data_IF_551658828153
#
_entry.id   IF_551658828153
#
_cell.length_a   1.000
_cell.length_b   1.000
_cell.length_c   1.000
_cell.angle_alpha   90.00
_cell.angle_beta   90.00
_cell.angle_gamma   90.00
#
_symmetry.space_group_name_H-M   'P 1'
#
loop_
_entity.id
_entity.type
_entity.pdbx_description
1 polymer ?
#
# COMPACT_ATOMS: atom_id res chain seq x y z
N UNK A 1 -20.41 14.33 32.26
CA UNK A 1 -19.79 15.38 32.21
C UNK A 1 -18.60 15.43 31.21
N UNK A 2 -18.73 15.35 29.72
CA UNK A 2 -17.38 15.37 28.99
C UNK A 2 -16.50 16.43 29.09
N UNK A 3 -15.53 16.75 28.94
CA UNK A 3 -14.30 17.36 28.80
C UNK A 3 -13.49 17.21 27.65
N UNK A 4 -13.97 18.37 26.79
CA UNK A 4 -12.88 18.54 25.76
C UNK A 4 -11.43 18.82 25.81
N UNK A 5 -11.09 18.36 25.34
CA UNK A 5 -9.23 18.81 25.61
C UNK A 5 -9.56 19.46 24.11
N UNK A 6 -9.09 20.97 24.22
CA UNK A 6 -8.63 21.86 23.81
C UNK A 6 -7.19 21.35 22.77
N UNK A 7 -7.43 20.78 21.05
CA UNK A 7 -6.61 21.34 20.65
C UNK A 7 -5.33 21.99 20.80
N UNK A 8 -4.35 21.36 21.08
CA UNK A 8 -3.01 22.39 21.16
C UNK A 8 -2.37 22.94 20.08
N UNK A 9 -2.44 23.55 19.69
CA UNK A 9 -0.98 24.26 18.61
C UNK A 9 -0.44 23.11 18.67
N UNK A 10 0.50 21.90 17.98
CA UNK A 10 1.05 21.04 18.20
C UNK A 10 2.22 22.02 16.97
N UNK A 11 3.08 22.01 17.23
CA UNK A 11 4.09 22.33 16.84
C UNK A 11 4.58 21.34 15.54
N UNK A 12 4.48 20.92 14.42
CA UNK A 12 4.49 20.19 13.17
C UNK A 12 5.70 19.86 13.50
N UNK A 13 6.34 18.51 13.64
CA UNK A 13 7.64 18.09 13.88
C UNK A 13 8.31 18.47 12.47
N UNK A 14 9.46 18.98 12.73
CA UNK A 14 10.62 19.14 11.94
C UNK A 14 10.44 18.04 10.69
N UNK A 15 10.14 16.53 10.77
CA UNK A 15 10.47 16.00 9.83
C UNK A 15 9.30 16.04 8.99
N UNK A 16 8.49 16.34 9.82
CA UNK A 16 6.70 16.55 8.73
C UNK A 16 7.44 17.70 7.44
N UNK A 17 7.85 18.84 8.67
CA UNK A 17 7.76 20.05 7.19
C UNK A 17 8.49 19.89 6.22
N UNK A 18 9.95 18.80 6.49
CA UNK A 18 10.89 18.38 5.63
C UNK A 18 10.21 17.23 4.39
N UNK A 19 9.37 16.26 4.85
CA UNK A 19 8.56 15.75 4.18
C UNK A 19 7.86 16.33 2.92
N UNK A 20 7.08 17.25 3.75
CA UNK A 20 6.41 18.33 2.74
C UNK A 20 7.37 18.86 1.82
N UNK A 21 8.60 19.75 2.24
CA UNK A 21 9.42 19.75 0.79
C UNK A 21 10.27 19.46 0.01
N UNK A 22 9.72 18.18 0.47
CA UNK A 22 10.65 16.70 0.09
C UNK A 22 9.22 16.61 -1.46
N UNK A 23 8.33 16.06 -0.80
CA UNK A 23 6.74 16.01 -1.33
C UNK A 23 6.55 17.12 -2.41
N UNK A 24 6.45 18.60 -2.32
CA UNK A 24 6.59 19.78 -3.36
C UNK A 24 7.07 19.68 -4.34
N UNK A 25 8.72 19.03 -3.84
CA UNK A 25 9.31 19.73 -5.15
C UNK A 25 9.38 18.05 -5.94
N UNK A 26 9.06 17.04 -5.46
CA UNK A 26 8.41 16.06 -6.30
C UNK A 26 6.87 16.06 -6.97
N UNK A 27 5.79 16.66 -6.57
CA UNK A 27 4.68 16.55 -6.85
C UNK A 27 5.02 18.05 -7.93
N UNK A 28 5.70 19.11 -7.75
CA UNK A 28 6.33 19.79 -8.85
C UNK A 28 6.82 19.54 -10.08
N UNK A 29 7.54 18.14 -9.64
CA UNK A 29 8.69 17.93 -11.00
C UNK A 29 7.52 16.82 -11.93
N UNK A 30 6.65 16.26 -11.07
CA UNK A 30 5.77 15.47 -11.76
C UNK A 30 4.78 15.90 -12.36
N UNK A 31 4.03 17.36 -12.32
CA UNK A 31 2.89 18.00 -12.63
C UNK A 31 3.73 19.13 -14.34
N UNK A 32 5.61 19.31 -14.01
CA UNK A 32 5.97 20.34 -14.87
C UNK A 32 6.72 19.21 -15.55
N UNK A 33 6.86 17.94 -15.66
CA UNK A 33 7.42 17.20 -16.62
C UNK A 33 9.15 17.63 -16.70
N UNK A 34 10.02 16.20 -17.35
CA UNK A 34 11.42 16.86 -17.37
C UNK A 34 11.74 17.55 -18.59
N UNK A 35 12.77 18.13 -18.51
CA UNK A 35 13.57 18.87 -19.39
C UNK A 35 12.64 19.60 -19.99
N UNK A 36 12.29 20.91 -20.26
CA UNK A 36 11.57 21.91 -21.07
C UNK A 36 13.27 22.63 -21.45
N UNK A 37 13.90 22.24 -22.67
CA UNK A 37 14.86 23.68 -23.25
C UNK A 37 13.43 24.76 -23.06
N UNK A 38 15.07 25.85 -22.59
CA UNK A 38 14.63 27.21 -22.61
C UNK A 38 13.94 28.03 -24.09
N UNK A 39 12.43 28.66 -23.46
CA UNK A 39 11.51 29.17 -24.27
C UNK A 39 10.52 30.30 -23.44
N UNK A 40 10.89 31.49 -23.66
CA UNK A 40 10.70 32.92 -23.16
C UNK A 40 9.49 32.92 -21.97
N UNK A 41 9.22 34.00 -21.34
CA UNK A 41 8.91 34.73 -20.52
C UNK A 41 7.36 35.15 -21.23
N UNK A 42 6.30 34.65 -21.59
CA UNK A 42 5.01 35.19 -21.52
C UNK A 42 4.07 35.01 -20.47
N UNK A 43 3.58 36.10 -19.88
CA UNK A 43 2.63 36.31 -19.23
C UNK A 43 1.31 34.98 -19.10
N UNK A 44 1.24 34.32 -17.80
CA UNK A 44 0.08 33.35 -17.93
C UNK A 44 -0.65 34.32 -16.23
N UNK A 45 -1.00 35.30 -16.53
CA UNK A 45 -2.32 35.63 -15.57
C UNK A 45 -3.19 34.81 -15.87
N UNK A 46 -3.22 33.69 -15.22
CA UNK A 46 -4.46 33.17 -15.52
C UNK A 46 -5.38 32.73 -13.98
N UNK A 47 -6.89 33.22 -13.87
CA UNK A 47 -7.11 33.55 -12.34
C UNK A 47 -7.19 32.52 -11.49
N UNK A 48 -6.87 32.23 -10.94
CA UNK A 48 -6.64 31.28 -9.46
C UNK A 48 -8.36 30.68 -9.10
N UNK A 49 -9.47 31.01 -10.12
CA UNK A 49 -10.54 30.27 -9.68
C UNK A 49 -11.02 29.07 -10.75
N UNK A 50 -10.51 28.94 -11.02
CA UNK A 50 -10.66 27.36 -12.75
C UNK A 50 -9.90 26.42 -11.85
N UNK A 51 -8.31 26.42 -10.87
CA UNK A 51 -7.82 25.50 -10.73
C UNK A 51 -8.37 24.47 -10.11
N UNK A 52 -8.50 23.27 -10.77
CA UNK A 52 -9.42 21.92 -9.74
C UNK A 52 -8.24 21.84 -8.85
N UNK A 53 -8.91 21.73 -7.58
CA UNK A 53 -8.22 21.30 -6.39
C UNK A 53 -7.40 20.29 -6.13
N UNK A 54 -5.81 20.46 -6.07
CA UNK A 54 -5.29 19.82 -5.66
C UNK A 54 -5.46 18.40 -5.42
N UNK A 55 -5.10 16.67 -5.90
CA UNK A 55 -5.65 15.96 -5.22
C UNK A 55 -4.76 15.63 -3.95
N UNK A 56 -3.59 16.49 -3.89
CA UNK A 56 -2.32 16.30 -2.63
C UNK A 56 -3.09 16.91 -1.69
N UNK A 57 -2.66 16.69 -0.24
CA UNK A 57 -2.59 17.83 0.94
C UNK A 57 -1.65 18.35 1.02
N UNK A 58 -1.52 19.64 2.07
CA UNK A 58 -0.50 20.41 2.23
C UNK A 58 0.53 20.05 2.91
N UNK A 59 0.11 18.40 3.84
CA UNK A 59 0.81 17.47 5.07
C UNK A 59 0.16 16.28 4.81
N UNK A 60 0.92 15.32 4.98
CA UNK A 60 0.53 14.14 4.77
C UNK A 60 -0.93 13.38 6.19
N UNK A 61 -1.73 13.21 6.16
CA UNK A 61 -2.29 12.46 7.23
C UNK A 61 -1.51 11.15 7.66
N UNK A 62 -0.79 11.02 8.72
CA UNK A 62 -0.02 9.77 9.31
C UNK A 62 -0.37 8.83 10.21
N UNK A 63 -2.15 9.00 10.16
CA UNK A 63 -2.48 8.36 11.37
C UNK A 63 -2.72 7.02 10.72
N UNK A 64 -2.07 5.73 11.48
CA UNK A 64 -1.83 4.61 10.64
C UNK A 64 -3.17 3.79 11.22
N UNK A 65 -4.42 3.26 10.58
CA UNK A 65 -5.61 2.75 10.94
C UNK A 65 -4.96 0.96 10.90
N UNK A 66 -4.82 0.51 12.17
CA UNK A 66 -4.33 -1.06 12.10
C UNK A 66 -5.58 -2.65 12.53
N UNK A 67 -5.45 -3.41 12.32
CA UNK A 67 -6.19 -4.23 13.27
C UNK A 67 -5.30 -5.79 12.90
N UNK A 68 -5.37 -6.94 13.76
CA UNK A 68 -5.31 -8.06 13.60
C UNK A 68 -5.77 -8.82 14.09
N UNK A 69 -5.65 -9.61 13.57
CA UNK A 69 -6.67 -11.80 13.60
C UNK A 69 -5.85 -12.85 13.46
N UNK A 70 -6.40 -13.81 13.92
CA UNK A 70 -6.34 -14.83 13.43
C UNK A 70 -6.90 -15.94 13.63
N UNK A 71 -6.30 -17.72 13.37
CA UNK A 71 -7.25 -18.96 13.67
C UNK A 71 -5.69 -20.06 14.46
N UNK A 72 -6.97 -20.83 14.85
CA UNK A 72 -6.43 -22.05 15.38
C UNK A 72 -5.95 -22.54 14.22
N UNK A 73 -6.02 -23.02 13.01
CA UNK A 73 -4.88 -23.16 12.07
C UNK A 73 -3.65 -22.67 12.00
N UNK A 74 -3.12 -21.56 12.59
CA UNK A 74 -2.08 -21.53 12.50
C UNK A 74 -2.02 -20.26 11.65
N UNK A 75 -3.00 -19.29 10.74
CA UNK A 75 -2.95 -18.42 10.38
C UNK A 75 -3.46 -16.78 10.63
N UNK A 76 -2.23 -16.31 11.23
CA UNK A 76 -2.35 -15.17 11.62
C UNK A 76 -1.98 -13.87 10.45
N UNK A 77 -2.69 -12.85 10.75
CA UNK A 77 -2.94 -11.24 9.93
C UNK A 77 -2.38 -10.22 10.68
N UNK A 78 -1.83 -9.02 9.67
CA UNK A 78 -2.54 -7.87 10.65
C UNK A 78 -2.62 -7.13 9.53
N UNK A 79 -3.09 -6.21 9.35
CA UNK A 79 -3.56 -4.98 8.10
C UNK A 79 -3.58 -3.68 9.20
N UNK A 80 -2.56 -2.95 7.84
CA UNK A 80 -2.73 -1.22 8.24
C UNK A 80 -2.83 -0.72 7.14
N UNK A 81 -3.47 0.96 6.90
CA UNK A 81 -3.85 1.93 6.22
C UNK A 81 -3.35 3.38 6.60
N UNK A 82 -3.00 4.16 5.50
CA UNK A 82 -2.74 5.40 6.08
C UNK A 82 -3.61 5.90 5.01
N UNK A 83 -3.76 7.06 5.04
CA UNK A 83 -4.39 7.94 3.89
C UNK A 83 -3.12 9.08 3.34
N UNK A 84 -1.93 9.13 4.39
CA UNK A 84 -1.07 9.66 3.16
C UNK A 84 -1.15 11.45 2.97
N UNK A 85 -0.98 11.40 1.28
CA UNK A 85 -0.84 12.74 0.91
C UNK A 85 -2.28 13.35 0.13
N UNK A 86 -2.73 12.31 -0.30
CA UNK A 86 -4.15 11.83 -1.10
C UNK A 86 -5.11 13.04 0.12
N UNK A 87 -5.71 13.82 -1.04
CA UNK A 87 -6.96 14.62 -0.45
C UNK A 87 -7.92 13.59 0.43
N UNK A 88 -8.39 12.67 0.41
CA UNK A 88 -8.90 11.13 0.57
C UNK A 88 -8.54 9.93 0.83
N UNK A 89 -9.25 9.05 1.67
CA UNK A 89 -8.51 7.73 2.09
C UNK A 89 -9.46 6.79 0.97
N UNK A 90 -9.38 6.44 -0.15
CA UNK A 90 -10.09 5.85 -1.24
C UNK A 90 -9.68 4.15 -0.83
N UNK A 91 -8.79 3.73 -0.60
CA UNK A 91 -8.63 2.67 0.02
C UNK A 91 -9.38 1.67 1.07
N UNK A 92 -10.08 0.27 0.55
CA UNK A 92 -10.50 -0.53 1.86
C UNK A 92 -9.97 -1.54 1.53
N UNK A 93 -10.64 -2.77 2.53
CA UNK A 93 -9.96 -3.56 3.00
C UNK A 93 -11.64 -5.11 3.70
N UNK A 94 -10.50 -6.38 3.19
CA UNK A 94 -11.46 -7.46 3.64
C UNK A 94 -10.37 -8.15 4.57
N UNK A 95 -10.50 -8.84 5.41
CA UNK A 95 -9.34 -9.36 6.35
C UNK A 95 -10.48 -10.46 6.68
N UNK A 96 -10.93 -12.07 6.90
CA UNK A 96 -11.68 -13.09 7.33
C UNK A 96 -10.36 -14.56 7.75
N UNK A 97 -9.83 -14.31 8.66
CA UNK A 97 -8.90 -15.51 8.69
C UNK A 97 -10.03 -16.84 8.87
N UNK A 98 -11.03 -16.71 9.07
CA UNK A 98 -11.89 -17.63 9.04
C UNK A 98 -13.29 -17.37 8.46
N UNK A 99 -13.69 -18.41 7.42
CA UNK A 99 -15.25 -17.99 6.93
C UNK A 99 -15.96 -19.38 7.74
N UNK A 100 -17.11 -19.06 7.62
CA UNK A 100 -18.54 -19.71 7.88
C UNK A 100 -18.94 -21.25 7.67
N UNK A 101 -19.73 -21.86 7.85
CA UNK A 101 -20.32 -22.87 8.19
C UNK A 101 -19.41 -24.21 7.26
N UNK A 102 -19.79 -24.73 6.06
CA UNK A 102 -18.83 -25.28 5.69
C UNK A 102 -17.34 -25.09 5.32
N UNK A 103 -16.93 -24.19 5.10
CA UNK A 103 -15.88 -23.60 4.94
C UNK A 103 -15.17 -23.19 5.86
N UNK A 104 -15.30 -23.36 6.90
CA UNK A 104 -14.43 -23.04 8.23
C UNK A 104 -13.30 -22.71 8.27
N UNK A 105 -12.72 -23.66 7.35
CA UNK A 105 -11.28 -24.11 7.19
C UNK A 105 -10.16 -23.04 6.04
N UNK A 106 -11.37 -22.41 5.83
CA UNK A 106 -10.93 -21.56 4.58
C UNK A 106 -10.65 -19.71 5.33
N UNK A 107 -10.17 -19.20 4.78
CA UNK A 107 -9.59 -17.74 4.92
C UNK A 107 -9.80 -16.92 3.20
N UNK A 108 -10.13 -15.88 3.74
CA UNK A 108 -10.17 -14.58 2.46
C UNK A 108 -9.85 -13.45 2.98
N UNK A 109 -8.90 -12.67 1.85
CA UNK A 109 -7.94 -11.50 2.13
C UNK A 109 -8.00 -10.81 0.99
N UNK A 110 -8.37 -9.23 1.03
CA UNK A 110 -8.20 -8.33 -0.35
C UNK A 110 -7.97 -7.19 0.28
N UNK A 111 -7.26 -6.58 -0.55
CA UNK A 111 -7.27 -4.80 -0.47
C UNK A 111 -7.75 -4.49 -1.77
N UNK A 112 -8.51 -3.43 -1.39
CA UNK A 112 -9.39 -2.59 -2.67
C UNK A 112 -8.62 -1.40 -2.75
N UNK A 113 -7.74 -0.99 -3.65
CA UNK A 113 -7.19 0.51 -3.88
C UNK A 113 -8.80 1.21 -5.23
N UNK A 114 -9.13 1.93 -4.23
CA UNK A 114 -10.09 3.10 -4.48
C UNK A 114 -9.91 4.19 -5.76
N UNK A 115 -10.90 4.50 -6.62
CA UNK A 115 -10.09 6.25 -7.49
C UNK A 115 -11.46 6.63 -7.75
N UNK A 116 -11.33 7.84 -7.56
CA UNK A 116 -12.67 8.73 -8.40
C UNK A 116 -13.62 8.37 -7.38
N UNK A 117 -13.63 8.67 -6.33
CA UNK A 117 -14.54 7.97 -5.03
C UNK A 117 -14.55 6.79 -4.08
N UNK A 118 -14.54 6.96 -2.84
CA UNK A 118 -15.20 5.81 -1.51
C UNK A 118 -15.77 5.22 -1.87
N UNK A 119 -17.13 5.08 -2.74
CA UNK A 119 -18.22 4.33 -2.84
C UNK A 119 -17.61 2.31 -3.27
N UNK A 120 -17.23 2.38 -4.77
CA UNK A 120 -17.01 0.82 -4.84
C UNK A 120 -16.20 0.26 -4.28
N UNK A 121 -14.95 0.96 -3.67
CA UNK A 121 -14.33 0.36 -2.69
C UNK A 121 -14.62 -0.52 -1.64
N UNK A 122 -15.38 0.83 -1.01
CA UNK A 122 -16.39 -0.04 -0.02
C UNK A 122 -17.43 -1.09 0.39
N UNK A 123 -18.05 -0.66 -1.06
CA UNK A 123 -19.18 -2.00 -1.53
C UNK A 123 -18.53 -3.29 -1.56
N UNK A 124 -17.23 -2.92 -2.44
CA UNK A 124 -16.69 -4.32 -2.53
C UNK A 124 -16.48 -5.21 -1.60
N UNK A 125 -15.27 -4.38 -1.00
CA UNK A 125 -14.96 -4.64 0.82
C UNK A 125 -15.72 -5.60 1.26
N UNK A 126 -16.99 -5.29 1.26
CA UNK A 126 -18.29 -6.12 2.14
C UNK A 126 -19.47 -6.92 1.57
N UNK A 127 -19.27 -6.77 0.20
CA UNK A 127 -20.05 -7.68 -0.62
C UNK A 127 -19.21 -8.81 -1.49
N UNK A 128 -17.75 -8.39 -2.14
CA UNK A 128 -17.19 -9.16 -3.16
C UNK A 128 -17.57 -10.96 -3.01
N UNK A 129 -17.30 -11.23 -1.49
CA UNK A 129 -16.78 -12.38 -1.19
C UNK A 129 -17.90 -13.45 -1.07
N UNK A 130 -19.32 -12.24 -0.73
CA UNK A 130 -20.48 -13.12 -0.58
C UNK A 130 -21.16 -13.27 -1.81
N UNK A 131 -20.47 -12.48 -3.02
CA UNK A 131 -20.95 -12.57 -4.67
C UNK A 131 -19.99 -13.53 -5.23
N UNK A 132 -18.68 -14.20 -4.31
CA UNK A 132 -18.38 -15.17 -5.29
C UNK A 132 -18.92 -16.80 -4.10
N UNK A 133 -19.09 -16.63 -3.24
CA UNK A 133 -19.61 -17.52 -2.17
C UNK A 133 -21.06 -17.53 -3.29
N UNK A 134 -21.87 -16.79 -3.47
CA UNK A 134 -23.06 -17.38 -3.79
C UNK A 134 -23.32 -17.59 -5.60
N UNK A 135 -22.09 -17.98 -5.69
CA UNK A 135 -21.85 -18.57 -7.13
C UNK A 135 -22.01 -20.35 -6.78
N UNK A 136 -21.85 -20.57 -5.89
CA UNK A 136 -21.42 -22.20 -5.52
C UNK A 136 -20.78 -22.68 -6.37
N UNK A 137 -19.34 -21.58 -6.26
CA UNK A 137 -18.12 -22.84 -6.98
C UNK A 137 -17.24 -22.94 -5.64
N UNK A 138 -17.26 -22.20 -4.57
CA UNK A 138 -16.37 -22.56 -2.92
C UNK A 138 -17.40 -23.57 -2.46
N UNK A 139 -16.44 -25.14 -2.56
CA UNK A 139 -16.98 -25.72 -1.62
C UNK A 139 -16.10 -26.75 -0.93
N UNK A 140 -16.64 -27.38 0.34
CA UNK A 140 -15.47 -28.01 0.92
C UNK A 140 -14.71 -28.56 0.74
N UNK A 141 -15.19 -29.67 -0.25
CA UNK A 141 -14.78 -30.68 -1.01
C UNK A 141 -13.55 -30.48 -2.33
N UNK A 142 -13.29 -28.81 -2.34
CA UNK A 142 -12.68 -28.11 -3.18
C UNK A 142 -12.35 -28.57 -4.55
N UNK A 143 -13.07 -28.17 -5.32
CA UNK A 143 -12.47 -27.90 -7.09
C UNK A 143 -11.46 -27.19 -7.50
N UNK A 144 -10.82 -27.53 -7.88
CA UNK A 144 -9.90 -25.74 -7.74
C UNK A 144 -10.74 -25.29 -9.71
N UNK A 145 -10.70 -25.83 -10.53
CA UNK A 145 -11.64 -25.08 -11.42
C UNK A 145 -13.00 -24.30 -11.30
N UNK A 146 -14.10 -25.11 -10.55
CA UNK A 146 -14.86 -24.59 -9.61
C UNK A 146 -14.83 -23.64 -8.80
N UNK A 147 -13.68 -23.71 -7.93
CA UNK A 147 -13.38 -22.24 -7.23
C UNK A 147 -12.80 -21.31 -8.53
N UNK A 148 -11.74 -21.13 -9.16
CA UNK A 148 -11.34 -20.38 -9.85
C UNK A 148 -12.42 -19.50 -10.62
N UNK A 149 -13.62 -20.34 -11.43
CA UNK A 149 -14.94 -19.57 -12.00
C UNK A 149 -15.93 -19.41 -11.37
N UNK A 150 -15.95 -20.12 -10.04
CA UNK A 150 -16.75 -18.90 -8.97
C UNK A 150 -15.70 -17.80 -8.66
N UNK A 151 -14.82 -17.35 -8.36
CA UNK A 151 -14.51 -16.55 -8.28
C UNK A 151 -14.16 -15.18 -9.14
N UNK A 152 -14.24 -16.02 -11.09
CA UNK A 152 -14.22 -15.04 -12.04
C UNK A 152 -16.21 -14.19 -12.38
N UNK A 153 -16.86 -15.28 -11.98
CA UNK A 153 -18.43 -15.35 -11.46
C UNK A 153 -18.88 -14.31 -10.74
N UNK A 154 -18.18 -14.33 -9.70
CA UNK A 154 -18.43 -13.09 -8.11
C UNK A 154 -18.30 -12.30 -8.72
N UNK A 155 -17.10 -11.67 -9.35
CA UNK A 155 -16.62 -10.26 -9.82
C UNK A 155 -17.04 -10.02 -10.82
N UNK A 156 -17.74 -10.67 -11.84
CA UNK A 156 -18.64 -10.74 -12.97
C UNK A 156 -19.98 -9.78 -12.71
N UNK A 157 -20.56 -10.64 -11.52
CA UNK A 157 -21.93 -10.29 -10.53
C UNK A 157 -21.96 -9.46 -9.80
N UNK A 158 -20.97 -9.00 -9.39
CA UNK A 158 -20.77 -7.79 -8.22
C UNK A 158 -21.04 -6.75 -9.04
N UNK A 159 -19.83 -6.48 -10.44
CA UNK A 159 -20.02 -5.47 -10.70
C UNK A 159 -21.40 -5.06 -11.91
N UNK A 160 -21.66 -6.06 -12.66
CA UNK A 160 -23.22 -6.17 -12.92
C UNK A 160 -23.94 -5.72 -12.16
N UNK A 161 -24.27 -6.07 -10.51
CA UNK A 161 -24.90 -5.82 -9.59
C UNK A 161 -24.67 -4.13 -9.70
N UNK A 162 -23.71 -3.63 -9.13
CA UNK A 162 -23.63 -2.61 -8.74
C UNK A 162 -23.18 -1.42 -10.08
N UNK A 163 -23.31 -2.12 -11.22
CA UNK A 163 -23.34 -1.05 -12.31
C UNK A 163 -25.42 -0.55 -12.46
N UNK A 164 -26.41 -1.30 -11.85
CA UNK A 164 -27.77 -1.04 -11.97
C UNK A 164 -27.76 -0.39 -10.18
N UNK A 165 -27.44 -0.62 -9.50
CA UNK A 165 -27.70 0.57 -8.13
C UNK A 165 -26.87 1.67 -8.94
N UNK A 166 -25.51 2.14 -9.29
CA UNK A 166 -24.90 3.34 -9.70
C UNK A 166 -26.15 4.46 -10.38
N UNK A 167 -27.03 3.66 -11.27
CA UNK A 167 -27.91 4.09 -12.03
C UNK A 167 -29.45 4.70 -11.25
N UNK A 168 -29.37 3.75 -10.00
CA UNK A 168 -30.48 3.99 -9.26
C UNK A 168 -30.33 5.35 -8.37
N UNK A 169 -28.87 5.13 -7.97
CA UNK A 169 -28.75 5.53 -6.22
C UNK A 169 -27.76 6.70 -6.86
N UNK A 170 -27.38 7.16 -7.67
CA UNK A 170 -26.56 8.27 -8.19
C UNK A 170 -25.22 8.13 -7.58
N UNK A 171 -24.68 7.19 -7.80
CA UNK A 171 -23.08 6.79 -6.83
C UNK A 171 -22.37 7.74 -7.70
N UNK A 172 -21.26 7.65 -7.09
CA UNK A 172 -20.03 8.21 -7.58
C UNK A 172 -19.25 7.47 -8.74
N UNK A 173 -19.09 8.43 -9.72
CA UNK A 173 -18.12 7.58 -10.74
C UNK A 173 -16.41 6.96 -10.84
N UNK A 174 -16.74 6.18 -9.11
CA UNK A 174 -15.96 5.66 -8.61
C UNK A 174 -15.39 4.36 -9.11
N UNK A 175 -14.03 4.07 -9.68
CA UNK A 175 -13.63 2.39 -9.53
C UNK A 175 -13.08 2.10 -8.07
N UNK A 176 -13.19 0.66 -8.80
CA UNK A 176 -11.62 0.31 -7.45
C UNK A 176 -11.18 -1.41 -8.07
N UNK A 177 -9.74 -1.31 -7.67
CA UNK A 177 -8.87 -2.20 -8.37
C UNK A 177 -9.30 -3.66 -7.10
N UNK A 178 -9.08 -5.04 -7.16
CA UNK A 178 -9.04 -5.61 -5.73
C UNK A 178 -7.70 -6.86 -6.39
N UNK A 179 -7.05 -6.72 -5.08
CA UNK A 179 -6.06 -7.86 -4.89
C UNK A 179 -5.99 -9.07 -3.57
N UNK A 180 -6.30 -10.09 -4.02
CA UNK A 180 -6.85 -10.92 -2.47
C UNK A 180 -6.58 -11.95 -2.90
N UNK A 181 -6.60 -13.39 -1.82
CA UNK A 181 -6.29 -14.09 -1.45
C UNK A 181 -7.54 -14.98 -1.15
N UNK A 182 -7.80 -16.27 -1.67
CA UNK A 182 -8.53 -17.44 -1.03
C UNK A 182 -7.75 -18.29 -0.55
N UNK A 183 -7.63 -18.60 0.61
CA UNK A 183 -6.57 -19.47 1.14
C UNK A 183 -7.77 -21.09 1.68
N UNK A 184 -7.49 -21.86 0.96
CA UNK A 184 -8.09 -23.69 1.22
C UNK A 184 -7.21 -24.22 2.25
N UNK A 185 -7.63 -25.17 2.88
CA UNK A 185 -6.54 -26.60 3.40
C UNK A 185 -5.23 -26.80 2.63
N UNK A 186 -5.93 -26.45 1.06
CA UNK A 186 -4.91 -27.29 0.20
C UNK A 186 -4.01 -25.93 -0.41
N UNK A 187 -4.94 -25.19 -0.95
CA UNK A 187 -4.35 -24.48 -2.00
C UNK A 187 -4.67 -23.06 -1.16
N UNK A 188 -3.54 -21.82 -2.36
CA UNK A 188 -3.69 -20.38 -2.45
C UNK A 188 -4.36 -19.85 -3.37
N UNK A 189 -5.23 -19.27 -3.41
CA UNK A 189 -6.10 -18.61 -4.68
C UNK A 189 -5.94 -17.29 -4.79
N UNK A 190 -4.85 -17.22 -5.66
CA UNK A 190 -4.59 -15.57 -5.72
C UNK A 190 -5.64 -14.86 -6.58
N UNK A 191 -6.10 -13.67 -6.50
CA UNK A 191 -7.11 -12.94 -7.08
C UNK A 191 -6.58 -11.59 -7.36
N UNK A 192 -6.42 -10.90 -8.88
CA UNK A 192 -6.13 -9.71 -9.44
C UNK A 192 -7.10 -9.30 -10.21
N UNK A 193 -7.32 -7.79 -10.02
CA UNK A 193 -7.85 -7.17 -11.04
C UNK A 193 -7.56 -5.97 -10.61
N UNK A 194 -6.54 -5.31 -11.54
CA UNK A 194 -6.07 -3.64 -11.60
C UNK A 194 -4.73 -4.09 -10.98
N UNK A 195 -4.05 -3.05 -10.18
CA UNK A 195 -2.53 -2.99 -9.80
C UNK A 195 -2.03 -2.97 -8.68
N UNK A 196 -3.12 -3.17 -7.67
CA UNK A 196 -2.85 -3.58 -6.28
C UNK A 196 -2.14 -5.27 -6.54
N UNK A 197 -1.04 -5.41 -5.85
CA UNK A 197 -0.39 -7.00 -6.04
C UNK A 197 -0.73 -7.45 -4.49
N UNK A 198 -0.23 -9.23 -4.65
CA UNK A 198 0.02 -9.82 -3.96
C UNK A 198 1.49 -10.44 -4.17
N UNK A 199 1.95 -10.75 -3.05
CA UNK A 199 3.09 -11.83 -3.12
C UNK A 199 2.83 -13.02 -2.00
N UNK A 200 3.79 -13.84 -2.25
CA UNK A 200 4.33 -15.43 -1.45
C UNK A 200 5.27 -15.34 -1.10
N UNK A 201 6.12 -15.28 -0.07
CA UNK A 201 7.27 -15.83 0.52
C UNK A 201 7.30 -17.16 0.89
N UNK A 202 8.15 -17.94 0.44
CA UNK A 202 8.60 -19.52 0.69
C UNK A 202 9.66 -19.63 0.81
N UNK A 203 10.04 -20.14 1.89
CA UNK A 203 11.81 -20.35 2.45
C UNK A 203 12.48 -18.87 2.11
N UNK A 204 12.12 -17.51 2.80
CA UNK A 204 12.75 -16.67 2.21
C UNK A 204 12.66 -15.92 0.84
N UNK A 205 12.11 -16.41 -0.21
CA UNK A 205 12.30 -16.50 -1.27
C UNK A 205 11.07 -15.89 -2.01
N UNK A 206 10.69 -14.78 -2.76
CA UNK A 206 8.99 -14.79 -3.58
C UNK A 206 9.35 -15.60 -4.96
N UNK A 207 8.17 -16.37 -4.10
CA UNK A 207 7.67 -17.96 -5.06
C UNK A 207 7.15 -17.09 -5.99
N UNK A 208 5.96 -16.10 -5.60
CA UNK A 208 5.02 -16.22 -6.42
C UNK A 208 4.31 -14.37 -6.13
N UNK A 209 4.05 -14.10 -7.62
CA UNK A 209 2.99 -12.54 -7.61
C UNK A 209 2.23 -12.42 -8.56
N UNK A 210 1.41 -11.75 -8.33
CA UNK A 210 -0.09 -11.30 -9.19
C UNK A 210 0.90 -10.13 -10.24
N UNK A 211 0.35 -10.50 -11.12
CA UNK A 211 0.85 -9.22 -13.17
C UNK A 211 -0.19 -8.32 -12.52
N UNK A 212 0.37 -6.87 -12.34
CA UNK A 212 -0.33 -5.75 -12.16
C UNK A 212 -1.13 -5.53 -14.00
N UNK A 213 -2.52 -4.93 -13.93
CA UNK A 213 -3.17 -5.15 -14.95
C UNK A 213 -2.94 -3.47 -15.75
N UNK A 214 -2.24 -3.33 -16.19
CA UNK A 214 -1.69 -1.98 -16.60
C UNK A 214 -1.91 -2.17 -18.51
N UNK A 215 -2.74 -0.32 -18.36
CA UNK A 215 -3.14 -0.65 -19.87
C UNK A 215 -2.13 -0.81 -21.05
N UNK A 216 -0.72 -0.28 -21.02
CA UNK A 216 0.27 -0.87 -21.51
C UNK A 216 0.71 -2.16 -21.98
N UNK A 217 0.37 -3.20 -21.19
CA UNK A 217 0.09 -4.38 -21.43
C UNK A 217 -0.40 -4.72 -22.60
N UNK A 218 0.47 -6.07 -23.49
CA UNK A 218 -0.02 -6.09 -24.94
C UNK A 218 -1.46 -7.13 -24.69
N UNK A 219 -1.96 -7.26 -23.93
CA UNK A 219 -3.43 -8.43 -23.77
C UNK A 219 -3.79 -6.90 -23.10
N UNK A 220 -4.07 -6.08 -22.64
CA UNK A 220 -5.07 -4.91 -22.09
C UNK A 220 -5.06 -4.32 -23.05
N UNK A 221 -3.82 -3.48 -24.03
CA UNK A 221 -3.85 -2.38 -25.13
C UNK A 221 -4.90 -3.01 -26.40
N UNK A 222 -4.51 -4.55 -26.63
CA UNK A 222 -5.56 -5.02 -27.60
C UNK A 222 -6.48 -4.97 -27.14
N UNK A 223 -6.96 -5.55 -26.07
CA UNK A 223 -8.71 -5.39 -26.17
C UNK A 223 -9.21 -3.92 -25.80
N UNK A 224 -8.38 -2.64 -25.29
CA UNK A 224 -8.84 -0.92 -25.09
C UNK A 224 -8.93 -1.10 -26.57
N UNK A 225 -8.71 -1.37 -27.51
CA UNK A 225 -8.38 -0.70 -28.67
C UNK A 225 -9.48 -1.26 -29.69
N UNK A 226 -9.82 -2.73 -29.51
CA UNK A 226 -10.56 -3.29 -29.57
C UNK A 226 -12.06 -2.75 -29.36
N UNK A 227 -11.95 -2.00 -28.48
CA UNK A 227 -13.25 -1.71 -27.93
C UNK A 227 -13.49 0.07 -27.98
N UNK A 228 -12.39 0.11 -28.92
CA UNK A 228 -12.41 1.34 -29.67
C UNK A 228 -11.57 2.90 -29.06
N UNK A 229 -10.83 1.92 -27.72
CA UNK A 229 -10.70 3.18 -26.87
C UNK A 229 -8.99 3.49 -27.20
N UNK A 230 -7.62 3.87 -26.83
CA UNK A 230 -6.88 3.83 -27.35
C UNK A 230 -5.61 3.94 -25.60
N UNK A 231 -4.71 4.03 -25.76
CA UNK A 231 -3.32 4.23 -24.36
C UNK A 231 -2.59 4.84 -25.06
N UNK A 232 -2.57 6.27 -23.94
CA UNK A 232 -1.88 7.17 -23.94
C UNK A 232 -1.31 7.52 -22.91
N UNK A 233 -0.04 8.00 -22.89
CA UNK A 233 0.44 8.22 -22.01
C UNK A 233 0.46 7.01 -20.88
N UNK A 234 0.61 5.67 -20.99
CA UNK A 234 0.09 4.52 -20.57
C UNK A 234 -1.11 4.38 -19.18
N UNK A 235 -2.16 5.33 -20.00
CA UNK A 235 -3.49 6.07 -20.03
C UNK A 235 -4.43 4.68 -20.72
N UNK A 236 -5.77 4.42 -20.23
CA UNK A 236 -6.58 4.25 -21.34
C UNK A 236 -7.36 6.00 -21.96
N UNK A 237 -7.36 6.45 -22.82
CA UNK A 237 -7.55 7.67 -23.59
C UNK A 237 -6.94 8.58 -22.78
N UNK A 238 -5.86 8.66 -21.95
CA UNK A 238 -5.00 9.68 -21.16
C UNK A 238 -6.01 10.00 -20.32
N UNK A 239 -6.73 9.31 -19.43
CA UNK A 239 -7.31 9.26 -18.07
C UNK A 239 -7.27 8.23 -17.23
N UNK A 240 -7.43 7.11 -17.00
CA UNK A 240 -7.38 5.68 -16.18
C UNK A 240 -5.61 5.17 -16.28
N UNK A 241 -5.39 5.27 -15.14
CA UNK A 241 -3.99 4.14 -15.08
C UNK A 241 -4.06 2.86 -14.90
N UNK A 242 -5.71 2.21 -14.65
CA UNK A 242 -5.37 0.52 -14.22
C UNK A 242 -6.31 0.51 -15.67
N UNK A 243 -6.21 -1.22 -15.85
CA UNK A 243 -6.99 -1.87 -17.49
C UNK A 243 -7.96 -2.36 -16.65
N UNK A 244 -7.97 -2.69 -15.66
CA UNK A 244 -8.81 -3.60 -14.90
C UNK A 244 -8.96 -3.32 -13.77
N UNK A 245 -10.87 -3.21 -13.28
CA UNK A 245 -11.23 -2.69 -11.93
C UNK A 245 -12.82 -3.06 -12.30
N UNK A 246 -13.26 -3.14 -11.14
CA UNK A 246 -15.13 -2.65 -10.21
C UNK A 246 -15.16 -1.69 -10.77
N UNK A 247 -16.55 -1.48 -10.86
CA UNK A 247 -16.81 0.23 -11.02
C UNK A 247 -16.48 0.95 -12.78
N UNK A 248 -15.85 2.13 -12.42
CA UNK A 248 -15.45 2.72 -14.16
C UNK A 248 -16.65 2.48 -14.77
N UNK A 249 -18.09 2.39 -14.69
CA UNK A 249 -19.03 2.28 -15.43
C UNK A 249 -18.94 2.52 -16.99
N UNK A 250 -18.85 4.69 -17.08
CA UNK A 250 -18.23 5.16 -18.04
C UNK A 250 -17.28 4.62 -19.24
N UNK A 251 -16.41 3.74 -18.89
CA UNK A 251 -15.85 3.01 -19.37
C UNK A 251 -15.98 1.26 -19.93
N UNK A 252 -17.13 1.05 -19.45
CA UNK A 252 -18.27 -0.06 -19.82
C UNK A 252 -19.22 -0.50 -20.61
N UNK A 253 -19.44 0.78 -21.50
CA UNK A 253 -20.78 0.98 -21.83
C UNK A 253 -20.99 0.60 -23.91
N UNK A 254 -19.44 0.03 -23.86
CA UNK A 254 -19.02 -0.30 -25.51
C UNK A 254 -20.94 -1.68 -25.36
N UNK A 255 -21.61 -1.38 -26.53
CA UNK A 255 -22.91 -1.90 -26.74
C UNK A 255 -22.68 -2.89 -27.26
N UNK A 256 -21.70 -3.14 -28.44
CA UNK A 256 -21.26 -4.30 -28.94
C UNK A 256 -20.29 -5.41 -28.66
N UNK A 257 -19.62 -5.30 -27.18
CA UNK A 257 -18.62 -5.88 -26.75
C UNK A 257 -19.48 -6.66 -25.43
N UNK A 258 -18.68 -7.72 -25.07
CA UNK A 258 -19.35 -8.13 -23.71
C UNK A 258 -18.72 -7.74 -22.38
N UNK A 259 -19.22 -7.58 -21.54
CA UNK A 259 -18.40 -7.61 -20.11
C UNK A 259 -17.14 -7.16 -19.94
N UNK A 260 -16.56 -8.07 -20.52
CA UNK A 260 -14.83 -8.79 -20.49
C UNK A 260 -13.89 -7.97 -21.44
N UNK A 261 -15.04 -7.41 -22.29
CA UNK A 261 -14.36 -6.74 -23.85
C UNK A 261 -14.23 -5.23 -23.94
N UNK A 262 -14.77 -4.84 -22.52
CA UNK A 262 -15.00 -3.42 -22.19
C UNK A 262 -13.39 -2.92 -22.72
N UNK A 263 -13.04 -0.97 -22.37
CA UNK A 263 -12.33 -0.16 -22.32
C UNK A 263 -11.74 -0.95 -21.12
N UNK A 264 -12.36 -0.81 -19.67
CA UNK A 264 -11.70 -1.39 -18.49
C UNK A 264 -12.15 -2.74 -18.26
N UNK A 265 -11.34 -3.93 -17.53
CA UNK A 265 -12.43 -5.14 -17.72
C UNK A 265 -12.59 -5.41 -16.12
N UNK A 266 -13.61 -6.03 -16.11
CA UNK A 266 -13.91 -6.40 -14.28
C UNK A 266 -13.27 -7.48 -13.76
N UNK A 267 -12.72 -8.49 -15.24
CA UNK A 267 -12.52 -9.95 -14.97
C UNK A 267 -11.37 -10.15 -14.19
N UNK A 268 -11.14 -10.88 -13.34
CA UNK A 268 -10.16 -10.69 -12.45
C UNK A 268 -9.10 -12.42 -13.10
N UNK A 269 -7.67 -11.93 -12.78
CA UNK A 269 -7.02 -13.53 -12.84
C UNK A 269 -6.70 -14.32 -11.59
N UNK A 270 -7.02 -15.34 -12.17
CA UNK A 270 -7.16 -16.45 -10.70
C UNK A 270 -5.82 -17.17 -11.02
N UNK A 271 -4.94 -17.47 -10.20
CA UNK A 271 -4.11 -18.20 -10.21
C UNK A 271 -4.20 -18.84 -8.76
N UNK A 272 -3.73 -20.33 -8.72
CA UNK A 272 -3.55 -21.55 -8.21
C UNK A 272 -2.23 -22.43 -7.46
N UNK A 273 -1.69 -22.75 -6.07
CA UNK A 273 -0.87 -22.61 -5.65
C UNK A 273 -1.14 -23.98 -4.92
N UNK A 274 -0.32 -24.54 -4.97
CA UNK A 274 -0.79 -25.82 -3.70
C UNK A 274 0.02 -25.22 -2.45
N UNK A 275 -0.89 -25.45 -1.27
CA UNK A 275 -0.08 -25.01 -0.16
C UNK A 275 1.66 -26.26 0.53
N UNK A 276 2.57 -25.16 1.05
CA UNK A 276 3.29 -25.98 1.93
C UNK A 276 3.75 -25.71 3.09
N UNK A 277 4.13 -26.68 3.87
CA UNK A 277 4.51 -26.27 5.14
C UNK A 277 5.81 -24.80 5.86
N UNK A 278 6.71 -24.80 4.49
CA UNK A 278 7.49 -23.72 3.94
C UNK A 278 7.36 -22.57 3.70
N UNK A 279 5.84 -22.19 3.34
CA UNK A 279 4.70 -20.88 3.18
C UNK A 279 5.30 -20.43 4.34
N UNK A 280 5.88 -19.17 3.62
CA UNK A 280 5.90 -18.23 5.51
C UNK A 280 5.13 -17.02 5.57
N UNK A 281 4.83 -16.49 4.19
CA UNK A 281 3.72 -15.37 4.89
C UNK A 281 3.60 -14.68 3.21
N UNK A 282 2.41 -14.02 3.41
CA UNK A 282 1.86 -13.15 1.90
C UNK A 282 1.81 -11.95 2.51
N UNK A 283 2.09 -10.73 1.19
CA UNK A 283 1.95 -9.50 1.23
C UNK A 283 0.75 -9.27 0.24
N UNK A 284 -0.24 -8.31 0.39
CA UNK A 284 -1.31 -8.22 -0.10
C UNK A 284 -1.39 -6.16 0.05
N UNK A 285 -1.23 -5.53 -0.69
CA UNK A 285 -0.86 -4.36 -0.64
C UNK A 285 -1.25 -3.39 -2.35
N UNK A 286 -1.90 -2.34 -1.85
CA UNK A 286 -1.95 -1.18 -2.66
C UNK A 286 -0.57 -0.62 -4.04
N UNK A 287 -1.17 -0.10 -5.31
CA UNK A 287 -0.02 0.24 -5.58
C UNK A 287 1.43 1.95 -4.52
N UNK A 288 0.44 2.53 -3.61
CA UNK A 288 1.26 2.87 -2.70
C UNK A 288 2.18 2.22 -1.86
N UNK A 289 2.30 0.87 -2.37
CA UNK A 289 3.22 0.30 -1.34
C UNK A 289 4.67 -0.06 -2.78
N UNK A 290 3.53 -0.63 -3.74
CA UNK A 290 4.54 -1.13 -4.96
C UNK A 290 5.09 -0.29 -5.56
N UNK A 291 4.74 0.78 -6.26
CA UNK A 291 5.38 1.84 -6.47
C UNK A 291 6.69 2.23 -5.87
N UNK A 292 6.61 2.27 -4.34
CA UNK A 292 8.05 2.65 -3.70
C UNK A 292 8.82 1.61 -3.18
N UNK A 293 8.42 0.07 -3.47
CA UNK A 293 9.53 -0.79 -2.86
C UNK A 293 9.19 -1.95 -3.93
N UNK A 294 9.83 -2.35 -4.38
CA UNK A 294 10.04 -3.63 -5.61
C UNK A 294 9.73 -5.27 -4.59
N UNK A 295 9.16 -5.56 -5.38
CA UNK A 295 8.77 -7.29 -4.78
C UNK A 295 9.89 -8.47 -3.40
N UNK A 296 11.14 -8.11 -4.46
CA UNK A 296 12.27 -9.35 -3.56
C UNK A 296 12.77 -8.44 -2.12
N UNK A 297 12.48 -6.60 -2.87
CA UNK A 297 13.20 -6.06 -1.64
C UNK A 297 12.06 -5.47 -0.14
N UNK A 298 10.74 -5.32 -0.75
CA UNK A 298 9.82 -5.53 0.39
C UNK A 298 9.79 -7.16 1.17
N UNK A 299 9.58 -8.37 0.23
CA UNK A 299 9.95 -9.73 1.23
C UNK A 299 11.13 -9.93 1.49
N UNK A 300 11.90 -9.33 1.56
CA UNK A 300 13.43 -9.59 2.51
C UNK A 300 13.43 -8.59 3.92
N UNK A 301 12.93 -7.19 3.72
CA UNK A 301 12.43 -6.35 4.57
C UNK A 301 11.62 -6.90 5.33
N UNK A 302 10.40 -7.32 5.45
CA UNK A 302 8.94 -8.05 6.08
C UNK A 302 9.51 -9.31 6.99
N UNK A 303 10.41 -9.95 6.11
CA UNK A 303 11.01 -11.20 7.20
C UNK A 303 11.76 -10.86 7.93
N UNK A 304 13.17 -10.08 7.51
CA UNK A 304 14.10 -9.20 8.50
C UNK A 304 13.03 -8.89 9.77
N UNK A 305 11.96 -8.09 9.53
CA UNK A 305 11.37 -7.37 10.74
C UNK A 305 10.83 -8.32 11.43
N UNK A 306 10.13 -9.48 11.35
CA UNK A 306 9.66 -10.41 11.32
C UNK A 306 10.77 -11.24 12.57
N UNK A 307 11.76 -11.23 12.58
CA UNK A 307 13.14 -11.92 13.10
C UNK A 307 13.54 -10.62 14.51
N UNK A 308 12.85 -9.89 14.40
CA UNK A 308 13.37 -8.58 15.78
C UNK A 308 11.59 -7.60 15.83
N UNK A 309 10.50 -7.61 15.69
CA UNK A 309 9.52 -7.85 15.61
C UNK A 309 8.59 -8.69 16.02
N UNK A 310 7.43 -9.51 16.98
CA UNK A 310 6.69 -9.95 17.07
C UNK A 310 5.26 -9.59 16.82
N UNK A 311 5.24 -8.00 16.94
CA UNK A 311 3.37 -7.54 16.86
C UNK A 311 3.83 -7.33 14.97
N UNK A 312 2.59 -8.08 13.93
CA UNK A 312 2.42 -7.85 12.67
C UNK A 312 2.03 -6.27 12.93
N UNK A 313 1.12 -5.58 12.96
CA UNK A 313 1.01 -4.80 12.97
C UNK A 313 1.92 -3.20 13.03
N UNK A 314 3.06 -3.32 13.98
CA UNK A 314 3.99 -2.85 13.99
C UNK A 314 5.11 -2.69 12.61
N UNK A 315 5.16 -3.72 11.93
CA UNK A 315 5.44 -4.31 10.85
C UNK A 315 4.64 -3.85 9.93
N UNK A 316 3.61 -4.01 9.71
CA UNK A 316 2.79 -3.06 8.83
C UNK A 316 3.10 -1.49 8.90
N UNK A 317 3.28 -1.24 9.98
CA UNK A 317 3.43 0.16 10.26
C UNK A 317 4.76 0.62 9.48
N UNK A 318 5.53 -0.15 9.75
CA UNK A 318 6.58 -0.25 9.34
C UNK A 318 6.88 -0.03 7.92
N UNK A 319 6.18 -0.68 7.60
CA UNK A 319 6.22 -0.54 5.82
C UNK A 319 5.46 0.59 5.71
N UNK A 320 4.67 1.34 5.76
CA UNK A 320 3.74 2.34 5.68
C UNK A 320 5.00 3.23 5.01
N UNK A 321 5.50 3.41 6.72
CA UNK A 321 6.30 4.43 6.98
C UNK A 321 8.16 4.41 5.96
N UNK A 322 8.22 3.37 5.59
CA UNK A 322 9.25 3.07 4.48
C UNK A 322 9.11 3.29 3.12
N UNK A 323 7.63 3.12 2.54
CA UNK A 323 6.77 3.92 1.14
C UNK A 323 6.45 5.44 1.30
N UNK A 324 6.74 5.58 2.40
CA UNK A 324 6.28 7.33 2.17
C UNK A 324 7.50 7.98 2.49
N UNK A 325 8.46 7.55 3.28
CA UNK A 325 10.08 7.95 3.30
C UNK A 325 10.98 7.68 1.75
N UNK A 326 10.04 6.54 1.20
CA UNK A 326 10.36 6.63 -0.22
C UNK A 326 9.70 7.43 -1.49
N UNK A 327 8.86 8.24 -0.96
CA UNK A 327 8.47 8.88 -1.51
C UNK A 327 6.68 8.36 -2.02
N UNK A 328 6.35 7.95 -1.77
CA UNK A 328 5.16 7.71 -1.82
C UNK A 328 3.72 8.60 -1.66
N UNK A 329 3.41 9.54 -2.38
CA UNK A 329 1.99 10.04 -2.47
C UNK A 329 0.66 9.74 -2.28
N UNK A 330 0.55 8.40 -2.12
CA UNK A 330 -0.68 7.27 -2.57
C UNK A 330 -1.11 7.43 -0.80
N UNK A 331 -2.57 6.78 -1.03
CA UNK A 331 -3.11 6.31 0.14
C UNK A 331 -2.45 4.64 -0.10
N UNK A 332 -2.25 4.11 1.50
CA UNK A 332 -1.06 3.02 1.64
C UNK A 332 -1.87 2.29 2.29
N UNK A 333 -2.17 0.63 2.09
CA UNK A 333 -2.95 0.01 2.50
C UNK A 333 -2.16 -1.15 2.26
N UNK A 334 -1.73 -2.34 3.43
CA UNK A 334 -1.29 -3.42 3.88
C UNK A 334 -1.86 -4.47 4.39
N UNK A 335 -1.62 -5.96 3.94
CA UNK A 335 -2.18 -6.88 5.06
C UNK A 335 -1.14 -8.23 4.53
N UNK A 336 -0.40 -8.18 5.90
CA UNK A 336 0.48 -9.29 5.90
C UNK A 336 -0.19 -10.40 6.37
N UNK A 337 -0.03 -11.57 5.88
CA UNK A 337 -0.72 -12.71 6.68
C UNK A 337 0.06 -14.33 6.73
N UNK A 338 0.38 -14.52 8.23
CA UNK A 338 1.30 -15.20 8.02
C UNK A 338 1.24 -16.60 8.31
N UNK A 339 2.14 -17.57 7.67
CA UNK A 339 1.24 -19.40 7.68
C UNK A 339 2.41 -19.47 9.23
N UNK A 340 2.39 -21.13 9.45
CA UNK A 340 2.89 -21.27 10.43
C UNK A 340 4.80 -21.48 10.01
N UNK A 341 4.96 -21.32 9.01
CA UNK A 341 6.46 -21.44 8.18
C UNK A 341 6.92 -19.85 8.51
N UNK A 342 6.10 -18.85 9.22
CA UNK A 342 6.92 -17.51 9.19
C UNK A 342 7.70 -17.58 10.15
N UNK A 343 9.17 -16.82 9.54
CA UNK A 343 9.92 -16.30 10.60
C UNK A 343 9.46 -16.16 11.96
N UNK A 344 10.44 -16.72 12.76
CA UNK A 344 10.27 -15.88 14.41
C UNK A 344 11.38 -15.36 15.22
N UNK A 345 10.98 -14.56 15.86
CA UNK A 345 11.83 -13.41 16.54
C UNK A 345 12.91 -14.20 17.03
N UNK A 346 14.55 -13.83 16.79
CA UNK A 346 15.80 -14.23 17.28
C UNK A 346 16.47 -13.67 17.77
N UNK A 347 17.41 -14.32 18.71
CA UNK A 347 18.04 -13.57 19.17
C UNK A 347 19.89 -12.68 19.08
N UNK A 348 19.74 -13.43 18.35
CA UNK A 348 20.57 -13.02 17.25
C UNK A 348 20.60 -11.58 16.60
N UNK A 349 19.37 -11.40 15.87
CA UNK A 349 18.92 -10.62 14.54
C UNK A 349 18.17 -9.76 15.76
N UNK A 350 17.73 -9.69 17.21
CA UNK A 350 17.92 -8.38 17.74
C UNK A 350 19.29 -8.21 18.53
N UNK A 351 19.84 -8.86 18.94
CA UNK A 351 21.32 -8.09 18.93
C UNK A 351 21.91 -7.66 17.63
N UNK A 352 22.05 -8.00 16.46
CA UNK A 352 22.44 -7.11 15.41
C UNK A 352 21.07 -6.19 15.23
N UNK A 353 19.99 -5.85 15.78
CA UNK A 353 19.29 -4.65 15.45
C UNK A 353 19.89 -3.61 16.61
N UNK A 354 20.03 -4.16 17.39
CA UNK A 354 20.62 -3.09 18.70
C UNK A 354 21.82 -2.59 18.71
N UNK A 355 22.93 -3.39 18.06
CA UNK A 355 24.11 -2.79 17.57
C UNK A 355 24.07 -1.93 16.37
N UNK A 356 23.02 -2.32 15.35
CA UNK A 356 22.82 -1.10 14.43
C UNK A 356 22.37 0.33 14.67
N UNK A 357 21.52 0.44 15.93
CA UNK A 357 20.87 1.44 16.47
C UNK A 357 21.57 1.90 17.23
N UNK A 358 22.80 1.28 17.81
CA UNK A 358 23.78 1.84 18.65
C UNK A 358 24.71 3.09 17.79
N UNK A 359 24.98 2.38 16.44
CA UNK A 359 25.83 2.69 15.82
C UNK A 359 25.43 4.14 14.80
N UNK A 360 23.88 3.61 14.69
CA UNK A 360 23.47 5.15 14.41
C UNK A 360 22.94 6.39 15.72
N UNK A 361 22.78 5.80 16.29
CA UNK A 361 22.74 6.62 17.37
C UNK A 361 24.34 7.57 17.86
N UNK A 362 25.84 7.15 17.84
CA UNK A 362 26.83 7.27 17.86
C UNK A 362 26.91 7.98 16.80
N UNK A 363 26.46 8.12 15.46
CA UNK A 363 26.82 8.87 14.07
C UNK A 363 26.06 9.89 14.04
N UNK A 364 24.77 10.03 14.82
CA UNK A 364 23.78 11.26 14.65
C UNK A 364 24.52 12.00 16.06
N UNK A 365 25.32 11.68 16.99
CA UNK A 365 25.69 12.61 18.25
C UNK A 365 27.09 13.60 17.54
N UNK A 366 28.01 12.89 16.61
CA UNK A 366 28.97 13.32 15.88
C UNK A 366 28.89 14.57 15.07
N UNK A 367 27.66 14.72 14.18
CA UNK A 367 27.30 15.15 13.52
C UNK A 367 26.44 17.11 14.23
N UNK A 368 26.96 17.60 14.02
CA UNK A 368 26.35 18.94 14.18
C UNK A 368 25.05 19.61 13.04
N UNK A 369 25.13 19.23 12.64
CA UNK A 369 24.14 20.27 11.65
C UNK A 369 22.92 19.85 11.73
N UNK A 370 21.90 20.48 10.68
CA UNK A 370 20.24 20.16 10.73
C UNK A 370 20.07 18.81 10.50
N UNK A 371 18.54 18.45 11.24
CA UNK A 371 17.98 16.86 10.42
C UNK A 371 18.30 16.39 9.13
N UNK A 372 18.39 17.59 8.12
CA UNK A 372 18.04 16.96 6.87
C UNK A 372 19.91 16.23 6.37
N UNK A 373 20.88 17.13 6.66
CA UNK A 373 22.15 16.75 6.59
C UNK A 373 22.20 15.51 7.22
N UNK A 374 21.86 15.26 8.69
CA UNK A 374 22.38 13.89 9.42
C UNK A 374 21.79 12.95 8.22
N UNK A 375 20.70 13.24 7.95
CA UNK A 375 19.82 11.66 6.99
C UNK A 375 20.14 11.85 5.69
N UNK A 376 21.13 12.93 4.89
CA UNK A 376 21.69 12.96 3.42
C UNK A 376 23.19 12.23 4.03
N UNK A 377 23.72 12.77 5.23
CA UNK A 377 25.33 11.88 5.17
C UNK A 377 24.95 10.57 5.63
N UNK A 378 23.98 10.01 6.29
CA UNK A 378 23.91 8.70 6.72
C UNK A 378 23.62 8.01 5.37
N UNK A 379 23.12 8.48 4.81
CA UNK A 379 22.33 8.11 3.01
C UNK A 379 23.77 7.56 2.20
N UNK A 380 24.52 8.88 2.59
CA UNK A 380 25.61 8.39 1.57
C UNK A 380 26.87 7.63 2.63
N UNK A 381 26.61 7.24 3.51
CA UNK A 381 27.92 5.96 3.83
C UNK A 381 27.52 4.63 3.89
N UNK A 382 28.26 3.80 3.71
CA UNK A 382 27.89 2.50 3.81
C UNK A 382 28.32 1.78 5.49
N UNK A 383 26.62 1.56 5.74
CA UNK A 383 26.50 1.10 7.06
C UNK A 383 26.09 -0.77 6.85
N UNK A 384 27.14 -1.13 7.52
CA UNK A 384 26.88 -2.61 7.36
C UNK A 384 25.79 -2.83 8.72
N UNK A 385 24.66 -4.12 8.34
CA UNK A 385 23.75 -4.42 9.00
C UNK A 385 22.19 -3.64 8.67
N UNK A 386 21.91 -2.88 7.88
CA UNK A 386 20.85 -2.18 7.72
C UNK A 386 19.78 -3.26 7.35
N UNK A 387 18.45 -3.03 7.56
CA UNK A 387 17.60 -4.06 6.91
C UNK A 387 17.63 -4.21 5.62
N UNK A 388 17.68 -5.24 4.93
CA UNK A 388 17.84 -5.66 3.44
C UNK A 388 16.20 -4.94 2.85
N UNK A 389 16.19 -4.43 1.52
CA UNK A 389 15.23 -4.04 1.15
C UNK A 389 14.98 -2.34 1.62
N UNK A 390 14.55 -2.01 2.50
CA UNK A 390 14.52 -1.08 3.68
C UNK A 390 15.73 -0.02 3.67
N UNK A 391 16.63 -0.63 3.87
CA UNK A 391 18.00 0.53 4.01
C UNK A 391 17.87 1.36 5.04
N UNK A 392 19.00 2.41 5.35
CA UNK A 392 18.83 3.66 6.01
C UNK A 392 17.54 4.05 6.29
N UNK A 393 16.72 4.30 4.87
CA UNK A 393 15.31 4.94 4.94
C UNK A 393 15.05 3.91 6.19
N UNK A 394 14.59 2.54 6.48
CA UNK A 394 13.85 1.90 6.83
C UNK A 394 14.34 2.88 8.13
N UNK A 395 15.64 2.90 8.80
CA UNK A 395 15.65 3.34 10.11
C UNK A 395 15.07 4.80 10.61
N UNK A 396 15.01 5.67 9.62
CA UNK A 396 14.80 7.19 9.86
C UNK A 396 13.78 7.39 10.91
N UNK A 397 13.35 6.81 11.97
CA UNK A 397 12.63 7.44 13.37
C UNK A 397 13.58 7.04 13.96
N UNK A 398 14.33 5.67 14.16
CA UNK A 398 15.42 5.53 14.83
C UNK A 398 16.39 7.00 14.80
N UNK A 399 16.60 7.11 13.83
CA UNK A 399 17.71 8.63 12.98
C UNK A 399 17.28 10.09 14.00
N UNK A 400 15.75 10.15 13.79
CA UNK A 400 15.30 11.08 14.08
C UNK A 400 14.94 11.49 15.92
N UNK A 401 14.70 9.96 16.37
CA UNK A 401 14.50 10.05 17.72
C UNK A 401 16.24 9.96 18.27
N UNK A 402 17.34 9.64 17.97
CA UNK A 402 18.47 9.56 18.51
C UNK A 402 18.76 11.10 18.09
N UNK A 403 18.33 11.83 17.12
CA UNK A 403 18.75 13.09 17.04
C UNK A 403 17.82 14.30 17.67
N UNK A 404 16.51 14.38 17.94
CA UNK A 404 15.67 14.79 18.67
C UNK A 404 16.34 15.00 20.71
N UNK A 405 17.02 13.79 20.89
CA UNK A 405 17.53 12.65 21.86
C UNK A 405 18.87 14.15 22.29
N UNK A 406 19.86 14.05 21.26
CA UNK A 406 20.76 14.67 21.84
C UNK A 406 20.94 16.06 21.82
N UNK A 407 20.09 16.83 20.74
CA UNK A 407 19.80 17.84 20.49
C UNK A 407 19.18 18.88 21.96
N UNK A 408 18.18 17.95 22.89
CA UNK A 408 18.36 18.42 23.95
C UNK A 408 18.93 18.54 25.06
N UNK A 409 19.93 17.51 24.87
CA UNK A 409 21.23 16.94 25.96
C UNK A 409 21.76 17.89 25.72
N UNK A 410 22.05 18.66 24.39
CA UNK A 410 23.02 19.97 24.03
C UNK A 410 22.37 21.04 24.29
N UNK A 411 21.22 21.44 23.93
CA UNK A 411 20.17 22.62 24.68
C UNK A 411 20.49 22.74 26.40
N UNK A 412 20.34 21.76 26.88
CA UNK A 412 20.48 21.82 28.39
C UNK A 412 21.81 21.80 29.27
N UNK A 413 23.13 21.58 28.75
CA UNK A 413 24.12 21.49 28.61
C UNK A 413 24.55 23.48 28.25
N UNK A 414 23.90 24.27 27.62
CA UNK A 414 24.05 25.27 27.13
C UNK A 414 23.37 26.20 28.37
N UNK A 415 22.39 25.79 29.01
CA UNK A 415 21.50 26.32 30.23
C UNK A 415 22.26 26.60 31.63
N UNK A 416 23.51 25.72 31.99
CA UNK A 416 24.46 25.84 33.21
C UNK A 416 25.04 27.34 32.98
N UNK A 417 24.99 28.57 33.67
CA UNK A 417 25.06 29.62 33.44
C UNK A 417 26.78 28.76 34.98
N UNK A 418 28.07 29.36 33.87
CA UNK A 418 29.52 29.02 34.40
C UNK A 418 28.85 29.61 35.60
N UNK A 419 29.29 29.46 37.13
CA UNK A 419 29.02 30.27 38.19
C UNK A 419 30.26 30.91 38.34
N UNK A 420 30.71 31.48 39.31
CA UNK A 420 31.84 32.34 39.47
C UNK A 420 33.16 31.46 39.92
N UNK A 421 33.83 30.92 39.66
CA UNK A 421 35.18 30.08 40.00
C UNK A 421 36.00 31.35 41.52
N UNK A 422 35.04 31.06 42.54
CA UNK A 422 35.47 31.75 43.85
C UNK A 422 36.94 31.89 43.74
#
# INVERSE_FOLDING_TARGET
MRTARRASNVEVPSFLRQLVKETEKMVTFFFKGGSREAGSPEEDNLDEEDALPSPYLERPILEKHTSEGGNDLGLNYAVASMQGWRAQMEDAHTCMSQLRGDLEDWAYFAVFDGHAGITVAQYCSKNLLDHILATGGIKANEDPEQVKEGIREGFLKIDSHMHKLSREDSWERSGTTAAGVLISPRHIYFINCGDSRTLLCHDGQVVFYTEDHKPFNPREKERIQNAGGSVTLQRINGSLAVSRALGDFDFKEADWRPQTEQLVSPEPEVYKLERTPEDEFLILACDGVWDAIGNEELCAFVRNRMQVCDDLRDICAQVIDLCLYKGSLDNISIIIVCFPGAPQVSQEALQQEAELEHQIDVKVEEEDPDLLYVIKFLAAEEMPGLPPGGGITSKRDCIISSYQKHKRVKSSRQHFPRGPIS
#
